data_IF_204655517354
#
_entry.id   IF_204655517354
#
_cell.length_a   1.000
_cell.length_b   1.000
_cell.length_c   1.000
_cell.angle_alpha   90.00
_cell.angle_beta   90.00
_cell.angle_gamma   90.00
#
_symmetry.space_group_name_H-M   'P 1'
#
loop_
_entity.id
_entity.type
_entity.pdbx_description
1 polymer ?
#
# COMPACT_ATOMS: atom_id res chain seq x y z
N UNK A 1 23.82 21.24 -13.14
CA UNK A 1 22.94 21.41 -11.64
C UNK A 1 22.21 20.18 -11.56
N UNK A 2 22.47 19.41 -10.14
CA UNK A 2 21.55 18.28 -9.96
C UNK A 2 20.78 18.80 -8.81
N UNK A 3 20.03 19.64 -8.57
CA UNK A 3 19.56 20.33 -8.32
C UNK A 3 18.03 19.42 -7.60
N UNK A 4 17.54 19.24 -8.98
CA UNK A 4 16.48 18.56 -9.16
C UNK A 4 16.75 16.96 -8.36
N UNK A 5 17.17 16.54 -8.95
CA UNK A 5 17.12 15.06 -8.33
C UNK A 5 17.35 14.75 -6.69
N UNK A 6 18.54 15.94 -6.43
CA UNK A 6 18.43 15.84 -5.38
C UNK A 6 17.58 16.56 -4.09
N UNK A 7 16.96 17.27 -4.56
CA UNK A 7 15.64 18.00 -4.05
C UNK A 7 14.75 17.15 -3.85
N UNK A 8 14.33 16.02 -4.96
CA UNK A 8 13.35 15.28 -4.51
C UNK A 8 14.10 13.66 -3.68
N UNK A 9 15.16 13.87 -3.68
CA UNK A 9 15.30 12.69 -2.16
C UNK A 9 15.41 13.87 -1.21
N UNK A 10 15.81 14.70 -0.96
CA UNK A 10 15.51 15.60 0.23
C UNK A 10 14.33 15.89 0.60
N UNK A 11 13.43 15.86 -0.29
CA UNK A 11 11.81 16.02 -0.26
C UNK A 11 11.39 14.91 0.34
N UNK A 12 11.46 13.87 0.16
CA UNK A 12 11.61 12.41 0.79
C UNK A 12 11.93 12.36 1.77
N UNK A 13 13.17 12.56 2.37
CA UNK A 13 13.48 12.25 3.05
C UNK A 13 13.18 13.61 4.36
N UNK A 14 12.81 14.80 4.33
CA UNK A 14 12.20 15.19 5.29
C UNK A 14 10.65 14.82 5.21
N UNK A 15 10.17 14.31 4.49
CA UNK A 15 8.27 14.17 5.04
C UNK A 15 9.04 12.67 5.78
N UNK A 16 10.01 11.75 5.38
CA UNK A 16 9.97 10.77 6.60
C UNK A 16 9.99 11.38 8.07
N UNK A 17 10.88 12.44 8.18
CA UNK A 17 10.98 12.85 9.41
C UNK A 17 9.68 13.48 9.44
N UNK A 18 8.61 13.94 8.87
CA UNK A 18 7.89 14.86 9.60
C UNK A 18 6.47 13.20 9.80
N UNK A 19 6.75 12.29 8.98
CA UNK A 19 6.03 11.40 9.26
C UNK A 19 6.08 10.80 10.46
N UNK A 20 7.26 10.45 10.97
CA UNK A 20 8.17 10.53 11.95
C UNK A 20 8.47 8.47 11.41
N UNK A 21 8.65 8.12 12.81
CA UNK A 21 9.73 6.45 12.17
C UNK A 21 8.07 5.55 11.75
N UNK A 22 7.03 5.65 12.19
CA UNK A 22 5.35 5.04 12.12
C UNK A 22 5.34 4.67 10.66
N UNK A 23 5.76 5.27 9.68
CA UNK A 23 5.73 4.65 8.35
C UNK A 23 6.61 2.99 8.11
N UNK A 24 7.37 3.21 9.14
CA UNK A 24 8.46 2.06 8.73
C UNK A 24 8.48 1.21 9.96
N UNK A 25 7.37 1.20 10.21
CA UNK A 25 6.60 0.00 11.59
C UNK A 25 5.63 -0.84 11.10
N UNK A 26 6.05 -1.76 10.42
CA UNK A 26 5.08 -2.99 10.77
C UNK A 26 3.67 -3.17 11.51
N UNK A 27 2.71 -3.04 10.95
CA UNK A 27 1.48 -3.24 11.55
C UNK A 27 0.81 -4.71 11.44
N UNK A 28 0.44 -4.85 12.03
CA UNK A 28 -0.37 -6.51 11.73
C UNK A 28 -2.02 -6.36 12.19
N UNK A 29 -2.74 -6.72 11.22
CA UNK A 29 -4.28 -6.38 11.18
C UNK A 29 -5.01 -8.16 10.74
N UNK A 30 -5.91 -8.61 11.45
CA UNK A 30 -6.56 -9.83 11.14
C UNK A 30 -7.85 -9.51 10.69
N UNK A 31 -7.53 -10.65 9.24
CA UNK A 31 -8.50 -10.54 8.77
C UNK A 31 -9.48 -12.10 8.66
N UNK A 32 -10.51 -11.69 8.25
CA UNK A 32 -11.57 -13.36 7.74
C UNK A 32 -11.42 -13.42 6.23
N UNK A 33 -10.53 -14.24 5.61
CA UNK A 33 -10.95 -14.10 4.50
C UNK A 33 -11.18 -15.76 4.06
N UNK A 34 -12.14 -15.67 2.68
CA UNK A 34 -12.86 -17.11 2.57
C UNK A 34 -13.10 -18.04 3.79
N UNK A 35 -13.34 -17.18 5.13
CA UNK A 35 -13.78 -17.99 5.77
C UNK A 35 -12.43 -18.52 7.22
N UNK A 36 -11.05 -18.39 6.56
CA UNK A 36 -10.50 -18.48 7.40
C UNK A 36 -9.70 -17.46 7.79
N UNK A 37 -8.76 -17.39 9.07
CA UNK A 37 -7.94 -16.39 9.44
C UNK A 37 -7.27 -16.00 9.06
N UNK A 38 -6.43 -14.68 8.64
CA UNK A 38 -5.30 -14.68 7.98
C UNK A 38 -5.07 -13.11 8.73
N UNK A 39 -3.85 -13.01 8.58
CA UNK A 39 -2.85 -12.21 9.92
C UNK A 39 -2.15 -11.64 8.65
N UNK A 40 -2.16 -10.22 8.42
CA UNK A 40 -1.31 -9.15 7.36
C UNK A 40 -0.38 -8.38 8.15
N UNK A 41 0.92 -8.40 7.78
CA UNK A 41 1.82 -7.61 8.26
C UNK A 41 2.21 -6.57 7.62
N UNK A 42 1.42 -5.02 7.22
CA UNK A 42 2.59 -4.07 6.13
C UNK A 42 3.58 -3.34 6.70
N UNK A 43 4.20 -2.61 6.57
CA UNK A 43 4.48 -1.50 7.22
C UNK A 43 3.15 -0.05 7.26
N UNK A 44 3.06 0.60 8.45
CA UNK A 44 2.22 2.00 8.28
C UNK A 44 1.75 2.32 7.16
N UNK A 45 2.83 2.69 6.24
CA UNK A 45 3.04 3.45 4.81
C UNK A 45 1.82 2.76 4.15
N UNK A 46 2.20 1.72 4.15
CA UNK A 46 1.10 0.67 3.01
C UNK A 46 -0.16 0.87 3.47
N UNK A 47 -0.04 0.89 4.71
CA UNK A 47 -1.87 0.59 5.30
C UNK A 47 -2.64 1.72 5.02
N UNK A 48 -1.73 2.83 5.15
CA UNK A 48 -2.47 4.10 4.43
C UNK A 48 -2.90 4.07 3.20
N UNK A 49 -1.82 3.26 2.17
CA UNK A 49 -2.17 3.54 0.79
C UNK A 49 -3.57 2.42 0.66
N UNK A 50 -3.46 1.33 1.20
CA UNK A 50 -4.32 0.47 1.22
C UNK A 50 -5.92 1.10 1.78
N UNK A 51 -5.58 1.90 2.67
CA UNK A 51 -6.96 2.14 3.09
C UNK A 51 -7.46 3.56 1.70
N UNK A 52 -6.32 4.12 1.22
CA UNK A 52 -6.78 5.13 -0.02
C UNK A 52 -7.15 4.09 -1.15
N UNK A 53 -6.85 3.51 -1.50
CA UNK A 53 -7.23 2.25 -2.15
C UNK A 53 -8.89 2.12 -1.75
N UNK A 54 -9.05 1.39 -0.89
CA UNK A 54 -10.47 1.42 -0.21
C UNK A 54 -11.22 2.45 -0.22
N UNK A 55 -11.09 3.25 -0.51
CA UNK A 55 -12.01 4.51 -0.09
C UNK A 55 -12.05 5.02 -1.35
N UNK A 56 -11.14 4.85 -2.12
CA UNK A 56 -11.81 4.97 -3.53
C UNK A 56 -12.64 4.13 -4.14
N UNK A 57 -12.20 3.08 -4.51
CA UNK A 57 -13.09 2.04 -4.52
C UNK A 57 -14.68 2.00 -3.91
N UNK A 58 -14.54 2.36 -2.92
CA UNK A 58 -16.17 2.72 -2.20
C UNK A 58 -16.36 1.21 -1.29
N UNK A 59 -15.02 0.44 -0.64
CA UNK A 59 -14.97 -0.72 -0.35
C UNK A 59 -14.11 -0.65 0.99
N UNK A 60 -14.87 -1.50 1.95
CA UNK A 60 -13.68 -1.57 3.46
C UNK A 60 -12.31 -2.27 3.30
N UNK A 61 -11.45 -1.96 4.32
CA UNK A 61 -10.37 -2.38 3.93
C UNK A 61 -10.61 -4.12 3.69
N UNK A 62 -11.07 -4.93 4.88
CA UNK A 62 -11.25 -6.11 4.70
C UNK A 62 -11.94 -6.78 3.42
N UNK A 63 -12.93 -6.11 3.00
CA UNK A 63 -13.35 -5.83 1.70
C UNK A 63 -12.09 -6.52 0.79
N UNK A 64 -11.48 -5.01 0.49
CA UNK A 64 -10.26 -5.03 0.05
C UNK A 64 -9.41 -6.29 0.03
N UNK A 65 -8.88 -6.87 1.27
CA UNK A 65 -8.16 -7.56 0.72
C UNK A 65 -8.56 -8.85 0.72
N UNK A 66 -9.90 -9.06 0.94
CA UNK A 66 -10.62 -10.73 0.51
C UNK A 66 -10.37 -10.44 -1.07
N UNK A 67 -10.65 -9.41 -1.63
CA UNK A 67 -10.72 -9.16 -3.38
C UNK A 67 -9.80 -9.72 -3.97
N UNK A 68 -8.61 -8.95 -3.17
CA UNK A 68 -7.04 -9.08 -3.65
C UNK A 68 -7.10 -10.67 -3.40
N UNK A 69 -7.49 -11.48 -2.83
CA UNK A 69 -7.20 -13.01 -2.46
C UNK A 69 -7.65 -13.39 -2.99
N UNK A 70 -8.92 -13.43 -3.87
CA UNK A 70 -9.83 -13.44 -4.86
C UNK A 70 -9.56 -13.60 -6.16
N UNK A 71 -8.77 -12.37 -6.00
CA UNK A 71 -8.69 -12.26 -7.55
C UNK A 71 -6.97 -12.03 -8.28
N UNK A 72 -5.83 -12.07 -7.23
CA UNK A 72 -4.53 -12.29 -7.58
C UNK A 72 -4.60 -13.63 -7.69
N UNK A 73 -4.31 -13.90 -9.20
CA UNK A 73 -4.12 -15.27 -9.57
C UNK A 73 -2.61 -15.98 -8.64
N UNK A 74 -1.62 -15.42 -8.11
CA UNK A 74 -0.77 -16.09 -7.21
C UNK A 74 -0.78 -15.18 -5.75
N UNK A 75 -1.80 -14.73 -5.05
CA UNK A 75 -1.57 -14.76 -3.74
C UNK A 75 -2.44 -15.72 -3.19
N UNK A 76 -1.88 -15.85 -1.87
CA UNK A 76 -2.25 -17.15 -0.93
C UNK A 76 -1.52 -16.22 0.60
N UNK A 77 -1.71 -17.44 1.57
CA UNK A 77 -1.81 -16.98 2.91
C UNK A 77 -0.11 -16.50 3.34
N UNK A 78 0.80 -17.09 2.71
CA UNK A 78 2.39 -16.60 2.92
C UNK A 78 2.76 -15.54 2.19
N UNK A 79 2.08 -15.06 0.91
CA UNK A 79 2.28 -14.11 0.49
C UNK A 79 1.59 -12.78 -0.12
N UNK A 80 0.44 -13.00 0.77
CA UNK A 80 -0.23 -11.77 0.94
C UNK A 80 0.60 -10.45 1.03
N UNK A 81 1.29 -10.83 1.74
CA UNK A 81 1.88 -9.45 2.26
C UNK A 81 2.23 -8.53 1.24
N UNK A 82 2.94 -9.23 0.31
CA UNK A 82 4.05 -8.92 -0.98
C UNK A 82 3.15 -8.46 -1.77
N UNK A 83 1.84 -9.63 -2.06
CA UNK A 83 0.92 -9.29 -3.26
C UNK A 83 0.55 -7.64 -2.74
N UNK A 84 0.11 -7.16 -1.72
CA UNK A 84 -0.28 -6.10 -1.04
C UNK A 84 0.21 -4.88 -1.92
N UNK A 85 1.74 -5.09 -0.97
CA UNK A 85 2.73 -3.84 -1.48
C UNK A 85 3.10 -3.71 -3.09
N UNK A 86 2.79 -4.78 -4.14
CA UNK A 86 2.68 -4.47 -5.24
C UNK A 86 1.40 -3.73 -5.69
N UNK A 87 0.33 -4.20 -5.18
CA UNK A 87 -0.83 -3.67 -5.34
C UNK A 87 -1.03 -1.98 -5.12
N UNK A 88 -0.37 -1.64 -4.09
CA UNK A 88 0.02 -0.46 -3.58
C UNK A 88 1.24 0.28 -4.56
N UNK A 89 1.84 -0.14 -5.15
CA UNK A 89 2.99 0.48 -6.26
C UNK A 89 2.00 0.42 -7.23
N UNK A 90 1.11 0.03 -7.71
CA UNK A 90 0.41 -0.21 -9.04
C UNK A 90 -0.34 1.17 -8.71
N UNK A 91 -1.05 0.93 -7.82
CA UNK A 91 -2.23 2.05 -7.13
C UNK A 91 -1.14 3.25 -7.21
N UNK A 92 -0.26 3.33 -7.43
CA UNK A 92 0.41 4.82 -6.96
C UNK A 92 1.19 5.23 -8.29
N UNK A 93 1.58 4.38 -9.16
CA UNK A 93 2.02 4.13 -10.42
C UNK A 93 1.36 4.69 -11.24
N UNK A 94 -0.47 4.08 -11.44
CA UNK A 94 -1.14 4.77 -12.09
C UNK A 94 -1.99 5.37 -11.64
N UNK A 95 -2.20 6.44 -10.49
CA UNK A 95 -2.42 7.79 -10.46
C UNK A 95 -1.66 8.75 -10.78
N UNK A 96 0.12 8.57 -10.51
CA UNK A 96 0.58 9.07 -11.51
C UNK A 96 0.64 9.85 -12.60
N UNK A 97 0.73 8.56 -13.22
CA UNK A 97 0.06 8.31 -14.35
C UNK A 97 -0.89 9.46 -15.07
N UNK A 98 -2.13 9.34 -14.54
CA UNK A 98 -3.03 9.53 -14.57
C UNK A 98 -3.30 10.77 -14.05
N UNK A 99 -2.34 11.73 -13.32
CA UNK A 99 -1.83 12.80 -13.44
C UNK A 99 -1.05 13.67 -14.60
N UNK A 100 0.01 12.98 -15.11
CA UNK A 100 0.45 12.87 -16.06
C UNK A 100 0.12 13.54 -17.30
N UNK A 101 -1.01 12.14 -17.61
CA UNK A 101 -1.57 12.52 -18.58
C UNK A 101 -2.81 13.53 -18.80
N UNK A 102 -3.20 14.44 -17.63
CA UNK A 102 -4.03 15.22 -17.96
C UNK A 102 -3.20 16.91 -18.84
#
# INVERSE_FOLDING_TARGET
MQKGAQDLLEQMFSECVKSGLSDYVPDKRGFRVCGHSTTVSLEHAYWRVIETIAAEVGITVPHLIERVFLGCVVCNDKNVSSCLRVICLKYINESARRVVCV
#
